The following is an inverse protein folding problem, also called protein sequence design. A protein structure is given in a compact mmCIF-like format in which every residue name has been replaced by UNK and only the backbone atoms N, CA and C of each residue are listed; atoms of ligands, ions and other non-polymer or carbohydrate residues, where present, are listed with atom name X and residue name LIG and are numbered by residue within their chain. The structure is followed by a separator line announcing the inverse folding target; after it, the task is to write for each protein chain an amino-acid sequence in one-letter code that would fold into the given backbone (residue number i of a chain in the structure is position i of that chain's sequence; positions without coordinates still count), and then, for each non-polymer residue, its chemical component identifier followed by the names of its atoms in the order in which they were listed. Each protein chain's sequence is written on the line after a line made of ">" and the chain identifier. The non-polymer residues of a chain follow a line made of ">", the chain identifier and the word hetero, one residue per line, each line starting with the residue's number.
data_IF_988674098078
#
_entry.id   IF_988674098078
#
_cell.length_a   1.000
_cell.length_b   1.000
_cell.length_c   1.000
_cell.angle_alpha   90.00
_cell.angle_beta   90.00
_cell.angle_gamma   90.00
#
_symmetry.space_group_name_H-M   'P 1'
#
loop_
_entity.id
_entity.type
_entity.pdbx_description
1 polymer ?
#
# COMPACT_ATOMS: atom_id res chain seq x y z
N UNK A 1 50.78 -9.71 44.13
CA UNK A 1 51.23 -10.11 42.68
C UNK A 1 49.37 -10.58 42.00
N UNK A 2 49.30 -10.28 41.11
CA UNK A 2 48.50 -10.25 39.58
C UNK A 2 46.74 -10.52 39.87
N UNK A 3 46.28 -9.17 39.74
CA UNK A 3 44.99 -9.15 39.18
C UNK A 3 44.64 -9.23 38.10
N UNK A 4 43.85 -10.33 38.04
CA UNK A 4 43.32 -11.29 36.35
C UNK A 4 42.02 -10.63 36.29
N UNK A 5 41.91 -9.37 35.50
CA UNK A 5 40.54 -8.72 34.70
C UNK A 5 40.29 -9.58 33.43
N UNK A 6 39.12 -10.57 33.58
CA UNK A 6 38.89 -11.01 32.07
C UNK A 6 38.39 -10.38 31.97
N UNK A 7 38.99 -9.36 30.70
CA UNK A 7 37.78 -8.45 29.49
C UNK A 7 37.14 -9.45 28.90
N UNK A 8 35.69 -10.08 28.88
CA UNK A 8 35.00 -10.42 27.99
C UNK A 8 34.73 -9.57 26.74
N UNK A 9 35.18 -9.47 25.72
CA UNK A 9 34.80 -8.88 24.47
C UNK A 9 33.41 -8.73 23.97
N UNK A 10 32.74 -8.24 24.32
CA UNK A 10 31.22 -8.20 23.61
C UNK A 10 31.16 -7.74 22.19
N UNK A 11 31.02 -8.60 21.69
CA UNK A 11 31.03 -8.09 20.00
C UNK A 11 29.41 -8.16 19.83
N UNK A 12 29.14 -6.77 19.32
CA UNK A 12 27.80 -6.32 19.12
C UNK A 12 27.67 -6.00 18.23
N UNK A 13 27.63 -6.90 16.76
CA UNK A 13 27.28 -6.84 15.31
C UNK A 13 25.86 -6.67 15.17
N UNK A 14 25.51 -5.29 15.45
CA UNK A 14 24.41 -4.67 15.41
C UNK A 14 24.22 -4.68 13.25
N UNK A 15 23.85 -6.40 12.60
CA UNK A 15 23.70 -5.99 11.55
C UNK A 15 21.93 -5.96 11.50
N UNK A 16 21.96 -3.85 11.64
CA UNK A 16 20.20 -3.86 11.07
C UNK A 16 19.93 -4.45 9.66
N UNK A 17 19.62 -5.62 9.46
CA UNK A 17 19.27 -6.41 8.41
C UNK A 17 17.57 -5.71 8.60
N UNK A 18 17.83 -4.88 7.13
CA UNK A 18 15.80 -4.36 7.02
C UNK A 18 15.89 -5.98 6.20
N UNK A 19 14.51 -6.24 7.32
CA UNK A 19 14.04 -7.77 6.02
C UNK A 19 12.74 -7.28 5.22
N UNK A 20 13.23 -6.92 4.42
CA UNK A 20 12.53 -6.53 2.89
C UNK A 20 11.49 -7.53 3.28
N UNK A 21 9.77 -7.14 3.72
CA UNK A 21 9.07 -7.74 3.99
C UNK A 21 8.88 -9.03 2.64
N UNK A 22 9.08 -10.31 3.02
CA UNK A 22 9.05 -11.65 1.99
C UNK A 22 7.81 -11.95 1.83
N UNK A 23 7.73 -11.64 0.88
CA UNK A 23 6.41 -11.90 -0.53
C UNK A 23 6.04 -10.98 -0.93
N UNK A 24 4.94 -10.83 -1.85
CA UNK A 24 4.26 -9.38 -2.79
C UNK A 24 3.99 -8.65 -1.76
N UNK A 25 4.43 -7.18 -1.84
CA UNK A 25 3.98 -6.15 -1.25
C UNK A 25 3.81 -5.04 -2.15
N UNK A 26 2.46 -4.78 -2.34
CA UNK A 26 1.65 -3.57 -3.42
C UNK A 26 1.43 -2.44 -2.85
N UNK A 27 2.31 -1.14 -3.60
CA UNK A 27 1.89 0.03 -3.00
C UNK A 27 1.37 0.91 -4.13
N UNK A 28 0.61 1.73 -3.86
CA UNK A 28 0.31 2.72 -4.51
C UNK A 28 1.06 3.73 -4.15
N UNK A 29 1.67 4.39 -5.50
CA UNK A 29 2.38 5.26 -5.58
C UNK A 29 1.88 6.58 -6.05
N UNK A 30 1.04 6.03 -6.95
CA UNK A 30 0.24 7.64 -7.20
C UNK A 30 -0.85 7.42 -7.26
N UNK A 31 -1.96 8.67 -7.38
CA UNK A 31 -3.07 8.29 -7.81
C UNK A 31 -3.55 9.64 -8.88
N UNK A 32 -3.83 9.60 -9.79
CA UNK A 32 -3.84 10.50 -11.06
C UNK A 32 -5.03 10.19 -11.72
N UNK A 33 -5.14 10.88 -13.01
CA UNK A 33 -6.27 10.84 -14.51
C UNK A 33 -7.41 10.90 -13.27
N UNK A 34 -7.89 11.64 -12.62
CA UNK A 34 -9.00 12.07 -11.91
C UNK A 34 -10.08 12.20 -13.16
N UNK A 35 -11.20 11.76 -13.49
CA UNK A 35 -12.39 12.60 -14.49
C UNK A 35 -13.24 11.65 -13.74
N UNK A 36 -14.51 13.09 -13.81
CA UNK A 36 -15.61 13.04 -14.39
C UNK A 36 -16.21 12.34 -15.99
N UNK A 37 -17.65 11.50 -14.96
CA UNK A 37 -18.03 10.39 -16.61
C UNK A 37 -19.36 11.29 -17.00
N UNK A 38 -19.93 12.11 -17.22
CA UNK A 38 -21.35 12.20 -17.87
C UNK A 38 -22.29 12.42 -16.28
N UNK A 39 -23.68 12.90 -16.80
CA UNK A 39 -24.24 12.34 -14.92
C UNK A 39 -25.76 12.05 -15.61
N UNK A 40 -26.17 11.65 -15.16
CA UNK A 40 -27.13 10.51 -15.10
C UNK A 40 -28.58 11.21 -14.83
N UNK A 41 -29.58 10.99 -15.25
CA UNK A 41 -31.23 11.46 -15.26
C UNK A 41 -31.14 11.93 -13.67
N UNK A 42 -30.88 11.01 -12.34
CA UNK A 42 -30.97 11.55 -11.41
C UNK A 42 -29.36 12.01 -10.76
N UNK A 43 -28.83 12.99 -11.92
CA UNK A 43 -27.93 13.77 -11.47
C UNK A 43 -26.78 13.45 -10.47
N UNK A 44 -26.21 12.02 -10.48
CA UNK A 44 -25.03 10.85 -10.44
C UNK A 44 -23.99 11.23 -11.22
N UNK A 45 -23.12 12.01 -11.06
CA UNK A 45 -21.83 11.81 -11.66
C UNK A 45 -20.74 10.14 -11.52
N UNK A 46 -20.34 10.00 -12.41
CA UNK A 46 -19.22 8.13 -12.20
C UNK A 46 -18.13 9.81 -12.18
N UNK A 47 -16.73 9.12 -11.34
CA UNK A 47 -15.72 9.54 -11.51
C UNK A 47 -15.19 8.11 -11.00
N UNK A 48 -13.42 8.52 -11.88
CA UNK A 48 -12.49 7.17 -12.43
C UNK A 48 -11.36 8.13 -11.25
N UNK A 49 -10.12 7.26 -10.98
CA UNK A 49 -9.25 7.79 -10.78
C UNK A 49 -8.24 6.77 -11.76
N UNK A 50 -6.74 6.91 -12.25
CA UNK A 50 -6.19 5.71 -12.29
C UNK A 50 -5.03 5.78 -11.01
N UNK A 51 -4.32 5.04 -11.18
CA UNK A 51 -3.38 3.97 -9.73
C UNK A 51 -2.27 4.17 -10.27
N UNK A 52 -1.09 4.70 -10.05
CA UNK A 52 0.41 4.26 -10.43
C UNK A 52 0.90 2.80 -9.30
N UNK A 53 1.22 1.68 -9.48
CA UNK A 53 1.29 0.95 -8.41
C UNK A 53 2.40 0.21 -8.54
N UNK A 54 3.51 0.13 -7.57
CA UNK A 54 4.72 -0.55 -7.66
C UNK A 54 4.34 -2.04 -6.33
N UNK A 55 5.47 -3.22 -6.94
CA UNK A 55 5.37 -4.20 -5.86
C UNK A 55 7.07 -3.85 -5.97
N UNK A 56 6.68 -3.50 -3.99
CA UNK A 56 7.73 -3.70 -3.28
C UNK A 56 8.91 -4.68 -2.66
N UNK A 57 8.14 -5.76 -2.94
CA UNK A 57 8.49 -6.89 -2.32
C UNK A 57 9.14 -7.88 -3.31
N UNK A 58 9.67 -8.68 -2.22
CA UNK A 58 10.66 -9.62 -2.81
C UNK A 58 10.09 -11.07 -3.85
N UNK A 59 8.33 -11.37 -4.30
CA UNK A 59 8.26 -11.70 -4.71
C UNK A 59 6.83 -11.43 -5.51
N UNK A 60 6.74 -11.98 -6.81
CA UNK A 60 5.32 -11.25 -7.83
C UNK A 60 4.24 -11.44 -7.43
N UNK A 61 3.72 -10.67 -7.61
CA UNK A 61 2.09 -10.67 -6.95
C UNK A 61 1.60 -11.25 -8.38
N UNK A 62 0.68 -12.34 -8.08
CA UNK A 62 -0.18 -13.34 -8.67
C UNK A 62 -1.84 -12.31 -9.46
N UNK A 63 -1.68 -12.53 -10.80
CA UNK A 63 -2.82 -11.58 -10.93
C UNK A 63 -3.83 -12.54 -12.00
N UNK A 64 -4.45 -13.81 -11.47
CA UNK A 64 -5.10 -14.79 -12.36
C UNK A 64 -6.43 -14.31 -12.90
N UNK A 65 -7.03 -14.25 -14.17
CA UNK A 65 -8.15 -14.33 -14.37
C UNK A 65 -9.03 -14.41 -13.74
N UNK A 66 -10.42 -14.31 -13.58
CA UNK A 66 -11.40 -14.94 -13.32
C UNK A 66 -11.90 -15.70 -13.44
N UNK A 67 -12.48 -16.79 -12.90
CA UNK A 67 -13.54 -16.70 -11.55
C UNK A 67 -12.10 -17.00 -10.56
N UNK A 68 -10.59 -16.98 -10.62
CA UNK A 68 -9.76 -17.14 -9.62
C UNK A 68 -10.07 -16.23 -8.77
N UNK A 69 -9.78 -16.42 -7.41
CA UNK A 69 -9.67 -15.38 -6.02
C UNK A 69 -7.91 -15.10 -6.06
N UNK A 70 -7.18 -15.49 -6.86
CA UNK A 70 -5.66 -14.91 -6.82
C UNK A 70 -5.79 -14.05 -7.94
N UNK A 71 -6.33 -12.97 -7.54
CA UNK A 71 -6.04 -11.30 -8.38
C UNK A 71 -6.33 -10.51 -7.01
N UNK A 72 -5.30 -9.94 -6.66
CA UNK A 72 -5.77 -8.75 -5.88
C UNK A 72 -6.47 -7.79 -6.45
N UNK A 73 -7.27 -6.97 -5.63
CA UNK A 73 -7.79 -5.82 -6.08
C UNK A 73 -7.12 -4.45 -5.51
N UNK A 74 -7.29 -2.97 -5.93
CA UNK A 74 -6.92 -1.81 -5.40
C UNK A 74 -8.13 -1.21 -5.66
N UNK A 75 -8.60 -1.12 -4.49
CA UNK A 75 -9.99 -0.17 -4.23
C UNK A 75 -9.82 0.77 -4.18
N UNK A 76 -10.99 1.68 -4.60
CA UNK A 76 -11.11 3.32 -4.50
C UNK A 76 -12.19 4.14 -3.67
N UNK A 77 -11.89 4.34 -2.70
CA UNK A 77 -12.70 5.00 -2.01
C UNK A 77 -12.60 6.44 -1.97
N UNK A 78 -13.60 7.01 -2.50
CA UNK A 78 -14.19 8.44 -2.48
C UNK A 78 -14.49 9.39 -1.07
N UNK A 79 -14.03 10.47 -1.02
CA UNK A 79 -14.38 10.53 0.41
C UNK A 79 -13.84 12.42 0.31
N UNK A 80 -15.27 13.45 1.30
CA UNK A 80 -15.27 14.80 0.90
C UNK A 80 -15.19 15.10 2.61
N UNK A 81 -13.49 15.93 2.70
CA UNK A 81 -13.72 16.83 3.94
C UNK A 81 -14.89 17.87 3.16
N UNK A 82 -16.19 18.69 4.23
CA UNK A 82 -16.61 19.72 4.38
C UNK A 82 -17.31 19.94 5.95
N UNK A 83 -17.15 21.59 5.95
CA UNK A 83 -17.68 21.99 7.64
C UNK A 83 -16.75 20.75 8.67
N UNK A 84 -15.61 20.81 8.31
CA UNK A 84 -14.53 19.86 9.34
C UNK A 84 -15.76 18.40 9.92
N UNK A 85 -15.82 17.72 8.72
CA UNK A 85 -16.81 16.38 8.59
C UNK A 85 -16.33 15.65 7.49
N UNK A 86 -16.02 14.29 7.39
CA UNK A 86 -15.50 13.62 6.32
C UNK A 86 -16.77 12.59 6.12
N UNK A 87 -17.00 13.03 5.04
CA UNK A 87 -17.93 11.65 3.92
C UNK A 87 -17.72 10.91 3.54
N UNK A 88 -18.17 9.55 3.07
CA UNK A 88 -18.03 9.16 2.17
C UNK A 88 -18.95 9.25 0.98
N UNK A 89 -18.52 9.76 -0.60
CA UNK A 89 -19.54 9.50 -1.65
C UNK A 89 -19.07 8.35 -2.40
N UNK A 90 -18.46 7.25 -2.07
CA UNK A 90 -18.25 6.80 -3.10
C UNK A 90 -17.45 5.30 -3.24
N UNK A 91 -17.26 4.17 -3.54
CA UNK A 91 -16.31 3.10 -3.82
C UNK A 91 -16.76 2.71 -4.98
N UNK A 92 -15.27 1.71 -5.13
CA UNK A 92 -14.94 1.25 -6.46
C UNK A 92 -14.14 -0.30 -6.44
#
# INVERSE_FOLDING_TARGET
>A
MKYLVYLISLNFSIASAIAWAAGPDVVVNKVDNVQEWGRNAQGLIGITAGTDSCNLGTQAVEWKQPPSNQHPIISLNLYRLHNNKMQQLGMS
#
